data_IF_014665834768
#
_entry.id   IF_014665834768
#
_cell.length_a   1.000
_cell.length_b   1.000
_cell.length_c   1.000
_cell.angle_alpha   90.00
_cell.angle_beta   90.00
_cell.angle_gamma   90.00
#
_symmetry.space_group_name_H-M   'P 1'
#
loop_
_entity.id
_entity.type
_entity.pdbx_description
1 polymer ?
#
# COMPACT_ATOMS: atom_id res chain seq x y z
N UNK A 1 17.39 -11.46 5.42
CA UNK A 1 18.06 -12.07 5.10
C UNK A 1 19.76 -11.71 5.93
N UNK A 2 20.16 -10.94 5.78
CA UNK A 2 20.85 -10.37 6.69
C UNK A 2 20.83 -10.33 8.45
N UNK A 3 19.70 -9.98 8.82
CA UNK A 3 19.06 -10.46 10.14
C UNK A 3 19.02 -11.64 10.21
N UNK A 4 18.99 -12.39 9.56
CA UNK A 4 19.07 -14.00 9.65
C UNK A 4 20.34 -14.29 9.72
N UNK A 5 21.04 -13.87 8.91
CA UNK A 5 22.80 -14.03 9.00
C UNK A 5 23.54 -13.95 10.06
N UNK A 6 23.25 -12.65 10.75
CA UNK A 6 23.68 -12.40 11.75
C UNK A 6 23.39 -13.06 13.25
N UNK A 7 21.86 -13.16 13.29
CA UNK A 7 21.32 -14.49 14.36
C UNK A 7 22.11 -15.69 14.17
N UNK A 8 22.38 -16.51 13.28
CA UNK A 8 22.91 -17.76 12.66
C UNK A 8 24.63 -17.39 12.82
N UNK A 9 24.94 -16.40 12.55
CA UNK A 9 26.56 -15.99 13.06
C UNK A 9 27.32 -16.55 14.08
N UNK A 10 27.97 -17.28 13.70
CA UNK A 10 29.07 -17.97 14.80
C UNK A 10 29.88 -16.57 15.52
N UNK A 11 29.30 -16.55 16.92
CA UNK A 11 30.24 -15.37 18.06
C UNK A 11 31.12 -15.87 19.17
N UNK A 12 31.56 -17.06 18.66
CA UNK A 12 33.03 -17.59 19.57
C UNK A 12 34.09 -16.80 19.07
N UNK A 13 34.77 -17.25 20.37
CA UNK A 13 36.00 -16.69 20.15
C UNK A 13 36.85 -16.81 19.34
N UNK A 14 37.72 -15.31 18.80
CA UNK A 14 38.62 -15.35 17.95
C UNK A 14 39.90 -16.48 17.86
N UNK A 15 40.03 -17.32 16.84
CA UNK A 15 40.72 -18.11 16.39
C UNK A 15 42.02 -17.69 17.05
N UNK A 16 43.08 -18.30 18.34
CA UNK A 16 44.03 -18.55 18.74
C UNK A 16 45.49 -18.97 16.95
N UNK A 17 45.39 -18.11 16.61
CA UNK A 17 46.83 -18.81 15.58
C UNK A 17 48.03 -18.76 15.94
N UNK A 18 47.81 -18.05 17.19
CA UNK A 18 49.78 -18.52 17.83
C UNK A 18 49.52 -19.56 18.45
N UNK A 19 48.88 -20.06 19.08
CA UNK A 19 48.65 -21.31 19.97
C UNK A 19 48.43 -22.44 18.98
N UNK A 20 47.86 -22.33 17.34
CA UNK A 20 47.43 -23.60 16.56
C UNK A 20 49.16 -23.22 15.86
N UNK A 21 49.84 -22.47 15.80
CA UNK A 21 50.97 -22.42 15.19
C UNK A 21 52.26 -23.34 15.92
N UNK A 22 51.55 -23.42 17.02
CA UNK A 22 52.85 -24.10 18.32
C UNK A 22 52.02 -25.70 18.37
N UNK A 23 50.81 -25.97 18.26
CA UNK A 23 50.21 -27.32 18.29
C UNK A 23 50.35 -28.16 16.87
N UNK A 24 50.60 -27.72 15.61
CA UNK A 24 51.21 -28.01 14.56
C UNK A 24 52.66 -28.09 14.18
N UNK A 25 52.65 -29.25 12.87
CA UNK A 25 53.86 -29.41 12.34
C UNK A 25 54.07 -28.69 11.13
N UNK A 26 53.21 -27.88 10.88
CA UNK A 26 53.24 -26.78 9.97
C UNK A 26 52.82 -25.60 9.98
N UNK A 27 53.56 -24.94 10.70
CA UNK A 27 53.25 -23.50 11.45
C UNK A 27 53.05 -22.51 9.72
N UNK A 28 53.70 -23.31 8.86
CA UNK A 28 53.35 -22.01 7.48
C UNK A 28 52.06 -21.85 6.78
N UNK A 29 51.29 -22.76 7.58
CA UNK A 29 49.60 -23.25 6.75
C UNK A 29 49.38 -22.38 7.58
N UNK A 30 49.12 -21.99 8.92
CA UNK A 30 48.20 -21.55 9.46
C UNK A 30 48.71 -19.89 9.47
N UNK A 31 49.90 -19.14 9.43
CA UNK A 31 50.38 -18.16 8.66
C UNK A 31 49.06 -17.65 7.19
N UNK A 32 49.58 -18.70 6.71
CA UNK A 32 48.84 -18.48 5.40
C UNK A 32 47.28 -17.89 5.16
N UNK A 33 46.48 -19.12 6.66
CA UNK A 33 45.07 -19.05 6.73
C UNK A 33 44.70 -18.27 7.80
N UNK A 34 45.83 -17.24 8.44
CA UNK A 34 45.73 -16.16 9.36
C UNK A 34 45.58 -15.04 8.56
N UNK A 35 46.44 -15.03 7.10
CA UNK A 35 46.01 -13.92 6.74
C UNK A 35 44.94 -13.92 5.59
N UNK A 36 44.48 -15.12 5.23
CA UNK A 36 43.49 -15.29 4.12
C UNK A 36 42.36 -14.61 5.31
N UNK A 37 42.22 -15.51 6.51
CA UNK A 37 41.54 -14.91 7.23
C UNK A 37 40.74 -13.65 7.48
N UNK A 38 42.08 -12.97 7.96
CA UNK A 38 41.74 -11.10 8.52
C UNK A 38 42.03 -10.38 6.76
N UNK A 39 42.19 -11.03 5.89
CA UNK A 39 41.58 -10.14 4.55
C UNK A 39 40.03 -9.86 3.74
N UNK A 40 39.61 -10.84 4.73
CA UNK A 40 38.08 -10.92 4.38
C UNK A 40 37.30 -9.72 5.28
N UNK A 41 36.97 -8.59 4.28
CA UNK A 41 36.36 -7.72 4.48
C UNK A 41 34.56 -7.88 4.29
N UNK A 42 33.98 -7.40 5.25
CA UNK A 42 32.43 -7.25 5.14
C UNK A 42 32.48 -6.49 4.12
N UNK A 43 31.04 -6.92 3.05
CA UNK A 43 30.77 -6.26 2.09
C UNK A 43 30.22 -4.93 2.09
N UNK A 44 30.63 -3.76 1.68
CA UNK A 44 30.17 -2.48 2.23
C UNK A 44 28.35 -2.39 2.35
N UNK A 45 28.23 -1.71 2.90
CA UNK A 45 26.30 -1.24 3.25
C UNK A 45 25.76 -0.61 2.19
N UNK A 46 26.51 0.34 1.62
CA UNK A 46 26.14 0.85 0.51
C UNK A 46 25.94 0.17 -0.62
N UNK A 47 24.80 0.05 -0.93
CA UNK A 47 24.35 -1.15 -2.10
C UNK A 47 23.24 0.28 -2.79
N UNK A 48 23.55 0.60 -4.15
CA UNK A 48 22.36 1.43 -4.81
C UNK A 48 21.26 0.72 -4.65
N UNK A 49 21.21 -0.12 -4.68
CA UNK A 49 19.74 -0.98 -5.14
C UNK A 49 18.86 -1.15 -3.76
N UNK A 50 20.12 -0.59 -2.19
CA UNK A 50 18.94 -0.52 -1.37
C UNK A 50 18.37 1.10 -1.29
N UNK A 51 19.41 2.03 -1.83
CA UNK A 51 18.64 2.77 -1.86
C UNK A 51 17.26 3.36 -2.61
N UNK A 52 17.51 2.80 -3.73
CA UNK A 52 16.26 2.64 -4.93
C UNK A 52 15.25 1.89 -4.24
N UNK A 53 15.38 1.05 -3.56
CA UNK A 53 14.06 0.29 -3.19
C UNK A 53 13.36 1.10 -2.00
N UNK A 54 14.38 2.20 -1.28
CA UNK A 54 13.55 2.63 0.03
C UNK A 54 12.38 4.09 -0.84
N UNK A 55 13.40 4.60 -2.07
CA UNK A 55 12.58 5.71 -2.98
C UNK A 55 10.87 4.79 -3.30
N UNK A 56 11.55 3.70 -4.37
CA UNK A 56 10.07 3.17 -4.46
C UNK A 56 9.27 2.39 -3.39
N UNK A 57 9.62 2.40 -2.19
CA UNK A 57 8.78 1.91 -0.76
C UNK A 57 7.65 3.31 -0.79
N UNK A 58 8.84 4.07 -0.50
CA UNK A 58 8.43 5.61 0.05
C UNK A 58 7.16 6.08 -1.04
N UNK A 59 7.42 5.77 -2.61
CA UNK A 59 6.50 6.40 -3.41
C UNK A 59 5.25 5.28 -3.43
N UNK A 60 5.00 4.54 -3.02
CA UNK A 60 3.88 3.35 -2.74
C UNK A 60 3.67 3.93 -1.30
N UNK A 61 4.22 4.22 -0.41
CA UNK A 61 3.27 4.74 1.12
C UNK A 61 2.47 5.73 0.62
N UNK A 62 3.47 6.56 -0.16
CA UNK A 62 2.51 7.95 -0.53
C UNK A 62 1.14 7.95 -1.34
N UNK A 63 1.32 7.28 -2.26
CA UNK A 63 0.21 6.80 -3.20
C UNK A 63 -0.91 6.00 -2.57
N UNK A 64 -0.52 4.94 -1.47
CA UNK A 64 -1.61 4.36 -0.89
C UNK A 64 -2.23 5.24 0.26
N UNK A 65 -1.31 6.06 0.77
CA UNK A 65 -2.17 7.03 1.33
C UNK A 65 -3.06 8.06 1.03
N UNK A 66 -2.87 8.76 0.01
CA UNK A 66 -3.65 9.36 -1.13
C UNK A 66 -4.51 8.61 -1.30
N UNK A 67 -4.69 7.28 -2.03
CA UNK A 67 -5.70 6.57 -1.99
C UNK A 67 -7.00 6.24 -0.64
N UNK A 68 -6.46 6.05 0.28
CA UNK A 68 -6.92 5.98 1.55
C UNK A 68 -7.87 6.84 2.11
N UNK A 69 -7.30 8.16 1.64
CA UNK A 69 -8.16 9.18 2.38
C UNK A 69 -8.81 9.74 0.67
N UNK A 70 -9.11 9.35 -0.40
CA UNK A 70 -9.62 8.93 -1.56
C UNK A 70 -11.00 8.30 -0.60
N UNK A 71 -10.61 7.28 -0.65
CA UNK A 71 -11.83 6.14 -0.13
C UNK A 71 -12.63 6.97 0.71
N UNK A 72 -11.93 7.32 2.22
CA UNK A 72 -12.73 7.66 2.97
C UNK A 72 -13.84 8.50 3.02
N UNK A 73 -13.08 9.89 2.07
CA UNK A 73 -14.51 10.52 1.61
C UNK A 73 -14.93 10.14 0.96
N UNK A 74 -15.31 8.90 -0.17
CA UNK A 74 -16.50 8.14 -0.92
C UNK A 74 -16.94 7.70 -0.28
N UNK A 75 -16.38 6.84 1.23
CA UNK A 75 -17.41 6.30 1.89
C UNK A 75 -18.14 7.10 2.48
N UNK A 76 -17.71 8.36 3.40
CA UNK A 76 -18.75 9.31 3.85
C UNK A 76 -20.36 9.95 3.28
N UNK A 77 -19.57 9.93 1.80
CA UNK A 77 -20.17 10.30 0.46
C UNK A 77 -21.51 9.22 0.74
N UNK A 78 -21.15 7.78 0.51
CA UNK A 78 -21.97 7.07 -0.51
C UNK A 78 -22.97 6.70 1.43
N UNK A 79 -22.38 7.01 1.94
CA UNK A 79 -23.48 6.56 3.80
C UNK A 79 -24.46 7.76 3.43
N UNK A 80 -24.11 8.87 3.31
CA UNK A 80 -24.85 10.02 3.13
C UNK A 80 -26.20 9.60 1.98
N UNK A 81 -26.16 8.66 1.19
CA UNK A 81 -26.24 8.67 -0.23
C UNK A 81 -27.04 7.65 -0.06
N UNK A 82 -26.79 6.43 0.46
CA UNK A 82 -27.75 5.31 1.27
C UNK A 82 -29.04 5.46 2.07
N UNK A 83 -28.36 6.44 3.25
CA UNK A 83 -29.30 7.16 3.60
C UNK A 83 -30.68 7.71 3.40
N UNK A 84 -30.40 8.48 2.55
CA UNK A 84 -31.14 9.39 1.46
C UNK A 84 -31.92 8.48 0.47
N UNK A 85 -31.33 6.90 0.50
CA UNK A 85 -31.98 6.49 -0.58
C UNK A 85 -33.18 5.96 0.21
N UNK A 86 -32.88 5.41 2.00
CA UNK A 86 -33.46 4.53 2.13
C UNK A 86 -34.73 5.31 2.91
N UNK A 87 -34.39 6.58 2.89
CA UNK A 87 -35.67 7.77 3.49
C UNK A 87 -36.37 7.39 2.57
N UNK A 88 -36.04 7.80 1.60
CA UNK A 88 -36.52 8.08 -0.22
C UNK A 88 -37.46 6.29 -0.26
N UNK A 89 -37.03 5.13 0.14
CA UNK A 89 -37.62 4.02 -0.30
C UNK A 89 -38.55 3.91 0.69
N UNK A 90 -38.95 3.91 2.06
CA UNK A 90 -39.75 3.88 3.16
C UNK A 90 -40.83 5.28 2.67
N UNK A 91 -40.49 6.41 2.24
CA UNK A 91 -41.65 7.25 1.66
C UNK A 91 -42.37 7.21 0.40
N UNK A 92 -41.88 5.86 -0.43
CA UNK A 92 -42.31 5.86 -1.87
C UNK A 92 -43.84 5.28 -1.76
N UNK A 93 -44.10 4.38 -0.94
CA UNK A 93 -45.47 4.15 -0.89
C UNK A 93 -46.24 4.97 -0.73
N UNK A 94 -46.18 6.27 0.45
CA UNK A 94 -46.83 7.22 0.58
C UNK A 94 -47.00 8.52 -0.04
N UNK A 95 -45.74 8.65 -0.57
CA UNK A 95 -45.35 10.11 -1.12
C UNK A 95 -46.18 10.37 -2.24
N UNK A 96 -46.63 11.15 -2.49
CA UNK A 96 -47.38 12.11 -3.28
C UNK A 96 -46.77 12.79 -4.68
N UNK A 97 -47.41 12.69 -5.83
CA UNK A 97 -46.49 13.02 -6.89
C UNK A 97 -46.08 15.08 -6.86
N UNK A 98 -46.61 15.15 -6.21
CA UNK A 98 -46.38 16.55 -5.91
C UNK A 98 -45.49 17.25 -5.05
N UNK A 99 -45.17 16.26 -3.89
CA UNK A 99 -43.74 16.27 -2.78
C UNK A 99 -43.16 15.61 -3.83
N UNK A 100 -43.18 14.49 -4.93
CA UNK A 100 -41.97 14.22 -5.34
C UNK A 100 -41.42 15.06 -6.34
N UNK A 101 -42.43 15.83 -7.09
CA UNK A 101 -42.00 16.95 -8.03
C UNK A 101 -41.45 18.64 -7.52
N UNK A 102 -41.21 18.70 -5.94
CA UNK A 102 -40.72 19.55 -5.10
C UNK A 102 -39.96 19.43 -5.11
N UNK A 103 -39.25 17.54 -4.28
CA UNK A 103 -38.40 17.47 -4.07
C UNK A 103 -37.21 16.78 -5.50
N UNK A 104 -38.10 17.42 -6.95
CA UNK A 104 -37.25 16.94 -8.07
C UNK A 104 -37.99 17.50 -9.05
N UNK A 105 -37.74 18.97 -8.84
CA UNK A 105 -38.26 20.03 -10.10
C UNK A 105 -37.55 19.96 -11.35
N UNK A 106 -36.73 19.45 -11.79
CA UNK A 106 -35.81 18.74 -13.05
C UNK A 106 -36.85 18.03 -13.49
N UNK A 107 -37.38 17.12 -13.17
CA UNK A 107 -37.87 15.92 -13.47
C UNK A 107 -39.82 16.44 -13.89
N UNK A 108 -39.81 17.28 -13.45
CA UNK A 108 -41.59 18.02 -13.24
C UNK A 108 -40.91 19.20 -14.51
N UNK A 109 -39.59 19.59 -14.66
CA UNK A 109 -39.72 20.70 -15.97
C UNK A 109 -39.45 19.81 -17.11
N UNK A 110 -38.31 18.57 -17.32
CA UNK A 110 -38.76 18.32 -18.69
C UNK A 110 -39.90 17.23 -18.50
N UNK A 111 -40.96 16.99 -17.74
CA UNK A 111 -42.03 16.10 -18.43
C UNK A 111 -43.52 17.29 -18.96
N UNK A 112 -42.73 18.42 -18.33
CA UNK A 112 -43.72 19.82 -18.55
C UNK A 112 -43.28 20.18 -20.01
N UNK A 113 -41.88 20.32 -20.41
CA UNK A 113 -41.42 20.37 -21.68
C UNK A 113 -41.60 19.63 -22.76
N UNK A 114 -41.84 18.13 -22.73
CA UNK A 114 -42.00 16.84 -23.35
C UNK A 114 -43.29 17.65 -23.80
N UNK A 115 -44.52 17.41 -22.90
CA UNK A 115 -45.83 18.00 -23.21
C UNK A 115 -45.62 18.54 -24.01
N UNK A 116 -45.22 20.18 -23.86
CA UNK A 116 -45.57 21.40 -24.68
C UNK A 116 -45.08 21.20 -26.04
N UNK A 117 -43.99 20.16 -26.20
CA UNK A 117 -43.81 19.66 -27.24
C UNK A 117 -44.31 18.44 -27.98
N UNK A 118 -45.37 17.80 -27.18
CA UNK A 118 -46.43 17.04 -28.09
C UNK A 118 -44.91 15.36 -27.97
N UNK A 119 -44.06 15.44 -26.64
CA UNK A 119 -43.58 14.05 -26.58
C UNK A 119 -43.50 13.01 -25.81
N UNK A 120 -45.03 12.46 -26.58
CA UNK A 120 -45.69 11.75 -25.42
C UNK A 120 -44.92 10.17 -25.11
N UNK A 121 -44.50 9.45 -26.02
CA UNK A 121 -43.55 8.25 -25.25
C UNK A 121 -42.02 8.48 -26.36
N UNK A 122 -41.04 8.29 -25.74
CA UNK A 122 -39.59 7.96 -25.88
C UNK A 122 -39.69 6.49 -27.01
N UNK A 123 -39.25 7.37 -28.38
CA UNK A 123 -38.97 6.41 -29.33
C UNK A 123 -37.67 6.10 -28.82
N UNK A 124 -37.11 4.87 -28.72
CA UNK A 124 -36.08 4.20 -28.54
C UNK A 124 -35.32 3.91 -29.85
#
# INVERSE_FOLDING_TARGET
MRDAVNRVAYKGPEPDFAAMKKDTKMPEIVDVFEKAYKSVTKPSVASPEIEELKMSFAGIEAEARADAEVAKKRIAELDVELKAIADQRSKLATMTMDEYFEANPEMKKDIDQRIANDEWFQVK
#
